data_IF_056082393136
#
_entry.id   IF_056082393136
#
_cell.length_a   1.000
_cell.length_b   1.000
_cell.length_c   1.000
_cell.angle_alpha   90.00
_cell.angle_beta   90.00
_cell.angle_gamma   90.00
#
_symmetry.space_group_name_H-M   'P 1'
#
loop_
_entity.id
_entity.type
_entity.pdbx_description
1 polymer ?
#
# COMPACT_ATOMS: atom_id res chain seq x y z
N UNK A 1 33.28 3.80 19.97
CA UNK A 1 34.37 3.00 20.65
C UNK A 1 35.25 2.37 19.53
N UNK A 2 36.33 2.32 19.00
CA UNK A 2 37.40 1.99 18.03
C UNK A 2 37.44 0.02 17.81
N UNK A 3 36.57 -0.43 17.97
CA UNK A 3 36.69 -1.52 17.51
C UNK A 3 36.77 -2.77 16.33
N UNK A 4 37.05 -4.05 16.23
CA UNK A 4 37.67 -4.41 15.13
C UNK A 4 36.33 -4.68 14.09
N UNK A 5 35.60 -4.90 14.74
CA UNK A 5 34.01 -4.93 13.62
C UNK A 5 33.52 -4.08 13.58
N UNK A 6 33.52 -2.73 14.20
CA UNK A 6 33.18 -1.12 13.91
C UNK A 6 33.86 -1.09 12.55
N UNK A 7 35.61 -1.42 12.19
CA UNK A 7 36.37 -0.75 11.12
C UNK A 7 35.64 -1.96 10.23
N UNK A 8 35.44 -3.06 10.29
CA UNK A 8 34.91 -4.24 9.50
C UNK A 8 33.55 -3.30 8.76
N UNK A 9 32.81 -3.32 9.48
CA UNK A 9 31.79 -2.55 8.94
C UNK A 9 31.69 -1.33 8.13
N UNK A 10 32.59 -0.61 8.96
CA UNK A 10 32.98 0.44 8.04
C UNK A 10 33.33 0.55 6.69
N UNK A 11 34.19 -0.34 6.73
CA UNK A 11 35.16 -0.85 5.12
C UNK A 11 33.76 -1.47 4.51
N UNK A 12 33.04 -2.41 4.92
CA UNK A 12 31.54 -2.90 4.45
C UNK A 12 30.61 -2.13 3.92
N UNK A 13 30.39 -0.42 4.36
CA UNK A 13 29.69 0.45 4.43
C UNK A 13 30.19 1.55 2.89
N UNK A 14 31.31 0.85 2.43
CA UNK A 14 31.83 1.84 1.64
C UNK A 14 31.71 1.20 -0.05
N UNK A 15 30.34 -0.06 0.01
CA UNK A 15 30.38 -0.39 -1.24
C UNK A 15 29.25 -1.38 -1.10
N UNK A 16 28.01 -1.70 -2.04
CA UNK A 16 27.03 -2.59 -1.81
C UNK A 16 27.86 -4.13 -1.92
N UNK A 17 27.32 -4.86 -1.09
CA UNK A 17 27.55 -6.85 -1.26
C UNK A 17 26.52 -6.94 -1.84
N UNK A 18 26.42 -8.42 -2.97
CA UNK A 18 25.44 -8.99 -3.38
C UNK A 18 25.45 -9.87 -2.59
N UNK A 19 24.69 -10.95 -1.77
CA UNK A 19 23.71 -11.49 -1.17
C UNK A 19 23.27 -11.97 -0.93
N UNK A 20 22.27 -13.31 -0.36
CA UNK A 20 21.28 -14.04 -0.05
C UNK A 20 20.91 -13.61 1.22
N UNK A 21 19.64 -12.49 1.31
CA UNK A 21 19.33 -12.18 2.64
C UNK A 21 18.24 -13.39 2.70
N UNK A 22 17.62 -13.69 4.23
CA UNK A 22 17.00 -14.59 4.31
C UNK A 22 15.90 -13.86 4.68
N UNK A 23 14.72 -14.01 4.46
CA UNK A 23 13.43 -13.21 4.38
C UNK A 23 13.31 -12.74 6.30
N UNK A 24 13.52 -13.90 6.83
CA UNK A 24 13.70 -13.72 8.51
C UNK A 24 14.29 -12.70 9.09
N UNK A 25 15.01 -11.78 7.88
CA UNK A 25 16.24 -10.61 8.26
C UNK A 25 16.05 -9.17 7.85
N UNK A 26 14.66 -9.65 7.43
CA UNK A 26 13.69 -8.17 6.94
C UNK A 26 13.17 -7.41 8.16
N UNK A 27 13.31 -6.09 8.63
CA UNK A 27 12.51 -5.12 9.44
C UNK A 27 11.66 -4.82 9.02
N UNK A 28 11.42 -4.78 8.06
CA UNK A 28 9.97 -3.68 7.59
C UNK A 28 9.76 -4.43 6.16
N UNK A 29 8.14 -3.82 5.96
CA UNK A 29 7.74 -4.01 4.62
C UNK A 29 8.51 -3.90 3.23
N UNK A 30 8.83 -4.06 2.21
CA UNK A 30 9.01 -3.28 0.43
C UNK A 30 8.34 -2.26 0.36
N UNK A 31 9.38 -1.17 -0.48
CA UNK A 31 8.95 -0.68 -1.07
C UNK A 31 9.77 -0.15 -2.16
N UNK A 32 8.66 0.51 -3.23
CA UNK A 32 8.87 0.56 -4.88
C UNK A 32 9.75 1.86 -4.79
N UNK A 33 11.14 1.57 -4.69
CA UNK A 33 12.28 2.65 -5.27
C UNK A 33 11.64 3.09 -6.18
N UNK A 34 12.01 2.26 -7.50
CA UNK A 34 11.47 2.70 -9.16
C UNK A 34 10.44 1.43 -9.98
N UNK A 35 9.60 2.24 -10.46
CA UNK A 35 9.21 0.86 -11.56
C UNK A 35 9.31 1.63 -12.80
N UNK A 36 9.62 0.80 -14.08
CA UNK A 36 10.29 1.01 -15.36
C UNK A 36 9.46 0.36 -16.52
N UNK A 37 9.06 0.77 -17.04
CA UNK A 37 7.95 0.56 -18.32
C UNK A 37 8.85 0.29 -19.83
N UNK A 38 9.45 -0.92 -19.72
CA UNK A 38 10.68 -0.60 -20.83
C UNK A 38 9.83 -0.19 -22.06
N UNK A 39 8.52 0.05 -22.05
CA UNK A 39 8.18 0.59 -23.88
C UNK A 39 8.56 2.05 -23.90
N UNK A 40 8.11 2.85 -22.27
CA UNK A 40 8.33 4.21 -22.34
C UNK A 40 9.28 4.51 -22.06
N UNK A 41 10.44 3.73 -21.15
CA UNK A 41 11.43 4.62 -20.02
C UNK A 41 12.67 4.93 -21.55
N UNK A 42 12.93 6.16 -20.79
CA UNK A 42 14.50 6.81 -21.60
C UNK A 42 15.45 6.76 -20.92
N UNK A 43 16.69 6.54 -21.40
CA UNK A 43 17.89 6.50 -20.81
C UNK A 43 18.05 8.17 -19.82
N UNK A 44 17.17 9.01 -19.80
CA UNK A 44 17.48 10.22 -18.84
C UNK A 44 16.86 9.66 -17.56
N UNK A 45 15.97 8.87 -17.56
CA UNK A 45 14.91 8.18 -16.47
C UNK A 45 15.29 7.67 -15.53
N UNK A 46 16.89 7.05 -16.37
CA UNK A 46 17.41 5.82 -15.30
C UNK A 46 18.73 6.86 -14.72
N UNK A 47 18.87 8.01 -14.95
CA UNK A 47 20.31 8.47 -14.74
C UNK A 47 20.19 8.86 -13.39
N UNK A 48 19.43 9.05 -12.43
CA UNK A 48 19.62 9.97 -11.01
C UNK A 48 17.87 9.46 -11.33
N UNK A 49 17.61 8.28 -9.99
CA UNK A 49 16.40 7.83 -9.12
C UNK A 49 16.82 8.33 -7.78
N UNK A 50 16.16 8.84 -7.19
CA UNK A 50 15.87 9.11 -5.78
C UNK A 50 14.57 8.98 -5.00
N UNK A 51 14.47 8.59 -4.08
CA UNK A 51 13.66 8.03 -3.09
C UNK A 51 13.87 8.56 -1.85
N UNK A 52 13.06 9.36 -0.96
CA UNK A 52 12.70 9.39 0.24
C UNK A 52 11.63 8.46 0.98
N UNK A 53 12.21 7.39 2.03
CA UNK A 53 11.12 6.81 2.45
C UNK A 53 11.40 7.01 3.71
N UNK A 54 10.19 6.19 4.89
CA UNK A 54 10.25 6.02 5.96
C UNK A 54 9.81 4.84 6.29
N UNK A 55 10.75 3.51 6.32
CA UNK A 55 10.35 2.48 6.24
C UNK A 55 10.07 2.09 8.12
N UNK A 56 9.07 1.45 8.18
CA UNK A 56 8.40 0.72 9.77
C UNK A 56 9.09 -0.62 10.02
N UNK A 57 9.59 -0.55 11.17
CA UNK A 57 9.93 -1.88 12.10
C UNK A 57 8.44 -2.71 12.37
N UNK A 58 8.49 -3.87 11.21
CA UNK A 58 7.76 -4.82 11.67
C UNK A 58 7.94 -5.52 12.82
N UNK A 59 9.02 -5.38 13.15
CA UNK A 59 9.86 -6.30 14.59
C UNK A 59 11.11 -5.80 15.27
N UNK A 60 11.08 -6.95 16.09
CA UNK A 60 12.19 -5.64 17.28
C UNK A 60 13.74 -6.40 16.57
N UNK A 61 14.76 -5.74 16.41
CA UNK A 61 16.49 -6.61 15.67
C UNK A 61 17.24 -5.05 15.63
N UNK A 62 18.30 -4.95 15.02
CA UNK A 62 18.97 -4.46 14.87
C UNK A 62 19.09 -3.77 13.73
N UNK A 63 18.77 -2.79 12.92
CA UNK A 63 18.72 -2.29 11.56
C UNK A 63 19.93 -2.16 11.01
N UNK A 64 20.81 -2.76 9.74
CA UNK A 64 22.04 -2.96 9.50
C UNK A 64 21.87 -2.14 8.47
N UNK A 65 20.74 -2.30 7.27
CA UNK A 65 21.49 -1.58 6.03
C UNK A 65 20.63 -1.75 5.39
N UNK A 66 19.78 -1.56 3.85
CA UNK A 66 19.48 -1.36 3.08
C UNK A 66 19.41 -2.75 2.06
N UNK A 67 18.39 -3.27 2.22
CA UNK A 67 18.46 -4.59 1.00
C UNK A 67 17.60 -3.87 -0.38
N UNK A 68 18.10 -4.13 -1.55
CA UNK A 68 17.45 -4.19 -2.98
C UNK A 68 17.71 -5.03 -3.80
N UNK A 69 16.32 -5.36 -4.57
CA UNK A 69 16.18 -6.50 -5.80
C UNK A 69 15.53 -6.01 -6.08
N UNK A 70 15.02 -6.96 -7.68
CA UNK A 70 13.99 -6.42 -8.46
C UNK A 70 13.24 -7.53 -8.81
N UNK A 71 12.18 -7.31 -9.82
CA UNK A 71 10.86 -7.86 -10.00
C UNK A 71 10.99 -7.70 -11.62
N UNK A 72 10.76 -8.66 -12.64
CA UNK A 72 11.19 -8.22 -14.21
C UNK A 72 9.56 -9.04 -14.10
N UNK A 73 8.57 -8.41 -14.74
CA UNK A 73 6.75 -8.73 -15.12
C UNK A 73 7.19 -8.61 -16.94
N UNK A 74 7.06 -10.08 -17.59
CA UNK A 74 6.40 -10.34 -18.81
C UNK A 74 5.76 -10.42 -19.24
N UNK A 75 4.43 -9.06 -19.70
CA UNK A 75 2.84 -9.07 -19.96
C UNK A 75 2.98 -9.89 -21.17
N UNK A 76 1.65 -10.60 -21.08
CA UNK A 76 0.85 -11.37 -21.84
C UNK A 76 -0.15 -11.16 -22.04
N UNK A 77 -1.18 -11.02 -23.16
CA UNK A 77 -2.34 -10.36 -23.84
C UNK A 77 -2.97 -11.73 -23.75
N UNK A 78 -2.67 -13.35 -24.13
CA UNK A 78 -3.29 -14.24 -24.61
C UNK A 78 -3.08 -15.36 -23.05
N UNK A 79 -2.29 -15.27 -22.03
CA UNK A 79 -1.94 -15.77 -21.30
C UNK A 79 -1.82 -14.57 -19.95
N UNK A 80 -1.95 -15.58 -18.42
CA UNK A 80 -1.44 -15.02 -17.48
C UNK A 80 0.05 -14.58 -17.44
N UNK A 81 0.08 -13.35 -16.84
CA UNK A 81 1.64 -12.72 -17.24
C UNK A 81 2.88 -13.21 -16.06
N UNK A 82 3.72 -13.61 -17.09
CA UNK A 82 4.90 -14.34 -15.76
C UNK A 82 5.96 -13.22 -15.13
N UNK A 83 6.07 -13.84 -14.05
CA UNK A 83 7.07 -12.63 -13.08
C UNK A 83 8.29 -13.56 -12.72
N UNK A 84 9.91 -12.78 -12.68
CA UNK A 84 10.64 -13.51 -12.04
C UNK A 84 10.82 -12.47 -10.62
N UNK A 85 10.97 -12.61 -9.57
CA UNK A 85 11.19 -11.97 -8.49
C UNK A 85 12.42 -11.98 -8.10
N UNK A 86 13.57 -11.24 -7.41
CA UNK A 86 14.65 -11.47 -6.98
C UNK A 86 14.44 -11.53 -5.14
N UNK A 87 13.25 -11.45 -4.87
CA UNK A 87 13.26 -10.84 -3.41
C UNK A 87 13.64 -11.96 -2.39
N UNK A 88 13.93 -11.33 -1.35
CA UNK A 88 14.50 -12.52 -0.24
C UNK A 88 13.55 -13.98 0.42
N UNK A 89 12.18 -13.76 -0.16
CA UNK A 89 11.24 -14.41 0.21
C UNK A 89 11.06 -15.88 -0.99
N UNK A 90 11.44 -15.30 -2.06
CA UNK A 90 11.44 -16.33 -2.98
C UNK A 90 12.74 -17.15 -3.50
N UNK A 91 12.46 -18.37 -4.47
CA UNK A 91 13.63 -19.33 -4.52
C UNK A 91 15.34 -18.04 -4.72
N UNK A 92 16.03 -18.55 -3.97
CA UNK A 92 17.84 -17.83 -4.68
C UNK A 92 17.59 -17.87 -5.94
N UNK A 93 18.34 -16.66 -6.72
CA UNK A 93 18.77 -16.70 -8.15
C UNK A 93 20.50 -16.06 -7.73
N UNK A 94 20.98 -15.97 -9.20
CA UNK A 94 22.21 -15.82 -8.86
C UNK A 94 22.51 -14.34 -9.19
N UNK A 95 21.54 -13.70 -9.09
CA UNK A 95 21.75 -12.10 -8.60
C UNK A 95 21.48 -11.60 -7.49
N UNK A 96 21.11 -12.79 -6.59
CA UNK A 96 21.05 -12.47 -4.94
C UNK A 96 19.91 -11.29 -4.76
N UNK A 97 20.53 -10.43 -3.55
CA UNK A 97 19.66 -8.67 -3.38
C UNK A 97 21.59 -8.25 -3.39
N UNK A 98 20.87 -7.04 -3.56
CA UNK A 98 22.01 -5.59 -3.32
C UNK A 98 21.71 -5.39 -1.86
N UNK A 99 22.89 -5.41 -1.23
CA UNK A 99 22.86 -4.87 0.54
C UNK A 99 23.87 -3.86 0.55
N UNK A 100 23.36 -2.95 0.86
CA UNK A 100 23.99 -1.56 1.18
C UNK A 100 24.08 -1.78 3.10
N UNK A 101 25.35 -2.16 3.51
CA UNK A 101 25.57 -1.82 5.14
C UNK A 101 26.10 -0.45 5.83
N UNK A 102 25.07 0.06 7.03
CA UNK A 102 25.42 0.56 7.55
C UNK A 102 26.49 1.02 8.24
N UNK A 103 27.45 2.10 8.01
CA UNK A 103 28.73 2.21 9.08
C UNK A 103 28.48 1.83 10.77
N UNK A 104 27.05 2.45 11.38
CA UNK A 104 26.31 2.05 12.27
C UNK A 104 25.03 1.72 12.66
N UNK A 105 25.05 0.36 13.21
CA UNK A 105 23.61 0.08 13.34
C UNK A 105 22.85 0.12 14.00
N UNK A 106 21.09 0.60 13.99
CA UNK A 106 20.04 1.32 14.76
C UNK A 106 19.89 -0.14 15.60
N UNK A 107 19.70 -0.33 16.74
CA UNK A 107 18.34 -0.90 17.52
C UNK A 107 16.76 -0.55 17.61
N UNK A 108 16.22 -1.31 16.81
CA UNK A 108 14.79 -1.21 16.16
C UNK A 108 13.99 -1.99 17.11
N UNK A 109 12.93 -1.46 17.45
CA UNK A 109 11.25 -2.49 18.35
C UNK A 109 10.70 -1.90 17.22
N UNK A 110 9.40 -3.09 17.01
CA UNK A 110 8.06 -2.75 16.22
C UNK A 110 7.43 -1.77 16.29
N UNK A 111 7.49 -1.12 15.50
CA UNK A 111 6.58 -0.03 15.16
C UNK A 111 7.80 1.39 15.17
N UNK A 112 8.73 1.09 15.53
CA UNK A 112 10.03 1.92 14.79
C UNK A 112 10.07 2.59 13.53
N UNK A 113 9.86 3.71 13.40
CA UNK A 113 10.25 4.12 11.80
C UNK A 113 11.91 4.92 11.64
N UNK A 114 11.94 4.33 10.19
CA UNK A 114 13.19 4.82 9.78
C UNK A 114 13.10 5.64 8.60
N UNK A 115 13.80 6.64 8.60
CA UNK A 115 13.19 7.48 7.85
C UNK A 115 15.14 7.54 6.91
N UNK A 116 15.25 7.53 5.54
CA UNK A 116 16.61 7.89 5.08
C UNK A 116 15.83 8.51 3.33
N UNK A 117 16.88 9.09 3.09
CA UNK A 117 16.91 9.32 1.20
C UNK A 117 17.95 7.99 1.14
N UNK A 118 17.43 7.46 -0.35
CA UNK A 118 18.26 6.88 -1.40
C UNK A 118 18.82 7.57 -2.64
N UNK A 119 19.62 7.41 -3.11
CA UNK A 119 19.95 8.01 -4.45
C UNK A 119 20.83 6.63 -4.96
N UNK A 120 20.75 6.66 -6.16
CA UNK A 120 21.16 6.19 -7.45
C UNK A 120 21.67 6.74 -8.54
N UNK A 121 22.37 7.34 -8.86
CA UNK A 121 23.22 8.50 -9.66
C UNK A 121 24.53 7.49 -10.44
N UNK A 122 23.81 7.66 -12.14
CA UNK A 122 24.59 7.19 -12.73
C UNK A 122 25.56 8.19 -12.66
N UNK A 123 27.41 6.86 -12.86
CA UNK A 123 28.77 7.93 -12.66
C UNK A 123 29.19 8.37 -14.11
N UNK A 124 29.45 9.83 -13.50
CA UNK A 124 30.00 10.32 -15.13
C UNK A 124 31.34 9.96 -15.87
N UNK A 125 32.29 9.33 -14.61
CA UNK A 125 33.19 8.50 -15.05
C UNK A 125 33.39 7.32 -15.91
N UNK A 126 32.30 6.47 -15.93
CA UNK A 126 31.44 4.86 -16.40
C UNK A 126 30.26 5.17 -15.71
N UNK A 127 29.58 5.01 -17.20
CA UNK A 127 28.28 5.13 -17.29
C UNK A 127 27.42 3.59 -17.37
N UNK A 128 28.39 2.48 -16.90
CA UNK A 128 27.91 1.40 -16.26
C UNK A 128 27.91 0.90 -14.72
N UNK A 129 28.27 2.25 -14.22
CA UNK A 129 28.14 2.49 -12.61
C UNK A 129 26.92 3.54 -11.93
N UNK A 130 26.86 2.82 -10.89
CA UNK A 130 25.66 3.82 -10.12
C UNK A 130 26.36 4.17 -8.88
N UNK A 131 26.72 5.63 -8.29
CA UNK A 131 26.71 5.63 -7.26
C UNK A 131 25.67 5.85 -6.50
N UNK A 132 25.98 5.17 -5.23
CA UNK A 132 24.35 4.60 -4.43
C UNK A 132 25.23 5.48 -3.20
N UNK A 133 23.98 6.73 -2.99
CA UNK A 133 24.13 7.24 -1.67
C UNK A 133 22.74 7.63 -0.78
N UNK A 134 23.18 6.73 0.67
CA UNK A 134 22.30 6.78 1.65
C UNK A 134 22.47 7.71 2.75
N UNK A 135 21.19 8.20 2.85
CA UNK A 135 21.23 9.54 4.09
C UNK A 135 20.57 9.44 4.63
N UNK A 136 20.56 8.59 6.48
CA UNK A 136 19.68 8.28 7.54
C UNK A 136 19.20 9.78 7.87
N UNK A 137 18.14 10.15 8.42
CA UNK A 137 17.02 11.35 8.35
C UNK A 137 16.39 11.16 9.75
N UNK A 138 15.91 11.94 10.17
CA UNK A 138 15.30 11.91 11.48
C UNK A 138 13.98 11.82 11.04
N UNK A 139 13.23 10.35 11.92
CA UNK A 139 11.59 10.48 11.70
C UNK A 139 10.97 11.97 12.01
N UNK A 140 11.42 12.10 13.07
CA UNK A 140 10.88 13.43 13.71
C UNK A 140 10.32 14.69 12.79
N UNK A 141 11.30 15.21 11.70
CA UNK A 141 11.53 15.89 11.30
C UNK A 141 11.10 15.55 9.72
N UNK A 142 10.78 14.34 9.34
CA UNK A 142 10.43 14.04 7.62
C UNK A 142 8.52 14.03 7.80
N UNK A 143 8.13 14.41 7.14
CA UNK A 143 6.75 13.98 6.77
C UNK A 143 6.41 12.05 6.03
N UNK A 144 5.82 11.66 6.95
CA UNK A 144 5.31 10.31 6.83
C UNK A 144 4.58 10.05 5.86
N UNK A 145 4.53 9.42 5.10
CA UNK A 145 2.95 8.84 4.32
C UNK A 145 1.91 8.43 5.50
N UNK A 146 0.92 8.85 4.11
CA UNK A 146 -0.81 8.58 4.33
C UNK A 146 -0.91 6.69 4.91
N UNK A 147 -1.47 6.82 6.36
CA UNK A 147 -1.43 5.10 6.79
C UNK A 147 -0.67 4.83 7.68
N UNK A 148 0.43 5.53 8.20
CA UNK A 148 1.70 5.16 8.38
C UNK A 148 1.81 4.86 9.72
N UNK A 149 1.78 3.38 9.74
CA UNK A 149 1.87 2.27 11.04
C UNK A 149 2.84 2.58 12.33
N UNK A 150 3.63 3.71 11.78
CA UNK A 150 4.36 3.99 13.19
C UNK A 150 3.96 4.38 14.44
N UNK A 151 5.29 4.07 15.34
CA UNK A 151 4.82 4.31 16.82
C UNK A 151 5.01 5.70 16.91
N UNK A 152 4.89 6.62 16.06
CA UNK A 152 4.34 7.94 16.68
C UNK A 152 3.32 8.58 16.80
N UNK A 153 3.28 9.42 17.74
CA UNK A 153 2.43 10.14 17.90
C UNK A 153 1.01 10.78 17.13
N UNK A 154 2.10 11.36 16.06
CA UNK A 154 1.90 11.77 15.45
C UNK A 154 1.13 10.77 14.07
N UNK A 155 1.58 9.93 13.44
CA UNK A 155 1.04 8.77 12.53
C UNK A 155 -0.59 8.24 13.91
N UNK A 156 -0.27 7.66 14.92
CA UNK A 156 -1.35 7.30 15.66
C UNK A 156 -2.34 8.01 15.71
N UNK A 157 -2.33 9.29 15.91
CA UNK A 157 -3.55 10.20 16.20
C UNK A 157 -4.22 10.64 14.07
N UNK A 158 -3.46 10.79 13.36
CA UNK A 158 -3.84 10.97 11.84
C UNK A 158 -4.55 9.32 11.67
N UNK A 159 -3.81 8.61 12.14
CA UNK A 159 -4.71 7.03 11.25
C UNK A 159 -6.04 6.92 12.09
N UNK A 160 -5.97 7.31 13.64
CA UNK A 160 -7.17 7.37 14.12
C UNK A 160 -8.13 8.17 13.96
N UNK A 161 -7.65 9.39 13.29
CA UNK A 161 -8.80 10.11 12.37
C UNK A 161 -9.52 9.41 11.41
N UNK A 162 -8.49 9.45 10.08
CA UNK A 162 -8.79 8.78 8.58
C UNK A 162 -9.92 7.34 9.65
N UNK A 163 -9.37 6.56 10.01
CA UNK A 163 -10.09 5.12 10.43
C UNK A 163 -11.66 5.84 11.40
N UNK A 164 -11.96 7.36 11.90
CA UNK A 164 -13.23 7.59 11.91
C UNK A 164 -14.06 8.40 11.23
N UNK A 165 -13.37 9.09 10.06
CA UNK A 165 -13.58 9.56 8.89
C UNK A 165 -14.19 8.57 7.70
N UNK A 166 -13.71 7.55 7.93
CA UNK A 166 -13.79 6.42 7.06
C UNK A 166 -15.52 5.46 7.74
N UNK A 167 -15.66 5.24 8.95
CA UNK A 167 -16.71 4.89 9.69
C UNK A 167 -18.01 6.04 9.84
N UNK A 168 -17.83 7.56 9.86
CA UNK A 168 -18.85 8.45 9.55
C UNK A 168 -19.09 8.08 7.85
N UNK A 169 -18.42 8.31 7.07
CA UNK A 169 -18.70 8.24 5.25
C UNK A 169 -19.25 6.71 4.81
N UNK A 170 -18.95 5.73 5.57
CA UNK A 170 -19.51 4.28 5.42
C UNK A 170 -21.55 4.07 6.17
N UNK A 171 -20.89 5.02 7.41
CA UNK A 171 -22.12 4.62 8.51
C UNK A 171 -23.45 6.04 7.82
N UNK A 172 -22.97 6.77 7.10
CA UNK A 172 -23.72 7.29 6.26
C UNK A 172 -24.62 7.32 5.04
N UNK A 173 -23.57 6.44 3.96
CA UNK A 173 -23.75 5.77 2.94
C UNK A 173 -24.67 4.12 3.54
N UNK A 174 -24.54 3.87 4.16
CA UNK A 174 -25.47 2.70 5.09
C UNK A 174 -26.64 3.05 5.28
N UNK A 175 -26.98 4.62 6.13
CA UNK A 175 -28.18 5.00 6.74
C UNK A 175 -28.77 5.35 5.35
N UNK A 176 -28.25 5.47 4.20
CA UNK A 176 -29.04 6.14 3.53
C UNK A 176 -29.12 5.02 2.24
N UNK A 177 -29.03 4.26 2.24
CA UNK A 177 -29.65 2.28 2.06
C UNK A 177 -30.62 2.17 3.23
N UNK A 178 -30.56 2.03 4.50
CA UNK A 178 -31.35 1.85 4.99
C UNK A 178 -32.79 2.84 5.28
N UNK A 179 -32.86 4.20 4.73
CA UNK A 179 -33.96 4.78 4.17
C UNK A 179 -34.36 4.37 2.92
N UNK A 180 -33.80 4.34 2.15
CA UNK A 180 -34.26 3.90 0.93
C UNK A 180 -35.15 2.72 0.93
N UNK A 181 -34.54 1.47 1.97
CA UNK A 181 -35.21 0.18 1.72
C UNK A 181 -36.99 0.42 3.29
N UNK A 182 -37.02 1.34 3.62
CA UNK A 182 -37.80 1.66 4.40
C UNK A 182 -39.12 2.09 3.59
N UNK A 183 -38.13 3.51 2.64
CA UNK A 183 -39.57 3.78 1.73
C UNK A 183 -40.07 3.03 0.95
N UNK A 184 -39.23 1.99 0.71
CA UNK A 184 -40.21 0.66 -0.82
C UNK A 184 -40.98 0.06 0.32
N UNK A 185 -40.64 -0.08 1.67
CA UNK A 185 -41.52 -1.05 2.46
C UNK A 185 -43.14 -0.54 2.56
N UNK A 186 -42.76 1.41 2.46
CA UNK A 186 -43.82 2.11 2.80
C UNK A 186 -44.44 2.10 1.49
N UNK A 187 -43.91 2.19 0.73
CA UNK A 187 -44.41 2.03 -1.07
C UNK A 187 -45.55 0.83 -1.21
N UNK A 188 -44.75 -0.58 -0.53
CA UNK A 188 -45.10 -1.81 -1.18
C UNK A 188 -46.23 -1.97 0.19
N UNK A 189 -46.71 -1.32 0.55
CA UNK A 189 -47.68 -1.80 2.07
C UNK A 189 -48.88 -0.44 1.77
N UNK A 190 -48.73 0.86 1.10
CA UNK A 190 -49.93 1.25 0.79
C UNK A 190 -50.52 1.16 -0.89
N UNK A 191 -49.40 0.30 -1.59
CA UNK A 191 -50.09 -0.12 -3.04
C UNK A 191 -51.17 -1.70 -2.42
N UNK A 192 -50.57 -2.53 -1.69
CA UNK A 192 -51.66 -3.21 -1.07
C UNK A 192 -53.06 -3.00 -0.63
N UNK A 193 -52.71 -1.93 0.45
CA UNK A 193 -54.11 -1.24 0.67
C UNK A 193 -55.17 -0.87 -0.07
N UNK A 194 -54.39 0.07 -1.43
CA UNK A 194 -54.65 0.74 -2.26
C UNK A 194 -56.04 -0.45 -3.17
N UNK A 195 -55.01 -1.96 -3.60
CA UNK A 195 -55.46 -3.02 -4.01
C UNK A 195 -56.44 -3.36 -3.57
N UNK A 196 -56.67 -3.61 -2.58
CA UNK A 196 -57.67 -4.31 -1.09
C UNK A 196 -59.15 -3.26 -1.22
N UNK A 197 -59.12 -2.19 -1.14
CA UNK A 197 -60.10 -1.28 -1.40
C UNK A 197 -60.52 -0.85 -2.91
N UNK A 198 -59.72 -1.76 -4.03
CA UNK A 198 -60.42 -1.55 -5.32
C UNK A 198 -61.43 -3.19 -5.58
N UNK A 199 -60.99 -3.80 -4.82
CA UNK A 199 -61.34 -4.99 -5.04
C UNK A 199 -62.96 -4.99 -4.04
N UNK A 200 -62.78 -4.61 -2.61
CA UNK A 200 -64.40 -3.66 -2.36
C UNK A 200 -64.90 -3.21 -3.01
N UNK A 201 -64.80 -2.40 -4.13
CA UNK A 201 -65.80 -1.22 -4.60
C UNK A 201 -66.07 -1.60 -5.82
N UNK A 202 -65.82 -3.09 -6.42
CA UNK A 202 -66.19 -4.18 -7.90
C UNK A 202 -66.92 -4.88 -6.69
N UNK A 203 -66.95 -5.26 -5.38
CA UNK A 203 -68.65 -6.52 -4.93
C UNK A 203 -69.84 -5.60 -4.97
N UNK A 204 -69.51 -4.10 -5.08
CA UNK A 204 -70.40 -3.44 -4.59
C UNK A 204 -71.07 -3.05 -5.86
N UNK A 205 -70.75 -3.32 -7.26
CA UNK A 205 -71.42 -2.30 -8.41
C UNK A 205 -72.20 -3.94 -9.21
N UNK A 206 -72.62 -4.88 -8.79
CA UNK A 206 -73.59 -6.04 -9.41
C UNK A 206 -75.40 -5.61 -8.64
N UNK A 207 -75.82 -4.65 -8.11
CA UNK A 207 -76.97 -4.51 -8.21
C UNK A 207 -77.56 -3.01 -8.39
N UNK A 208 -78.51 -3.11 -9.70
CA UNK A 208 -79.33 -2.70 -10.58
C UNK A 208 -79.28 -2.22 -11.75
N UNK A 209 -79.38 -3.30 -12.90
CA UNK A 209 -79.89 -3.08 -13.73
C UNK A 209 -81.34 -4.16 -14.37
N UNK A 210 -81.99 -3.80 -14.01
CA UNK A 210 -83.84 -3.97 -14.06
C UNK A 210 -84.61 -3.13 -14.95
N UNK A 211 -85.24 -3.13 -15.75
CA UNK A 211 -86.28 -3.08 -16.36
C UNK A 211 -86.93 -1.42 -16.84
N UNK A 212 -87.34 -1.48 -17.89
CA UNK A 212 -88.62 -0.81 -18.50
C UNK A 212 -88.47 0.35 -19.65
N UNK A 213 -88.28 0.22 -21.37
CA UNK A 213 -89.48 0.12 -21.55
C UNK A 213 -90.75 1.51 -21.79
N UNK A 214 -90.53 2.53 -22.65
CA UNK A 214 -91.60 3.04 -23.54
C UNK A 214 -91.31 3.62 -24.69
#
# INVERSE_FOLDING_TARGET
MNCLASKLREQASKKPVTEIVASDDLLSDAEVVVWLDLREVTCDDIKSIEMRHVAVANKEGRYQGICLWFTCTFPSVQTEPVTLSTEPEELPTHWKQTVIVLPTDVPVELGTPIAYDLSLKQSPENCRRYIIEVTMLDPEEVEHPEYCLCHMTKCILVRAMFEKYDKEYVGDAERDKEKGDDEKEDEESTEKENAMNLEEEKENCEVDNDGGED
#
